data_IF_941249057707
#
_entry.id   IF_941249057707
#
_cell.length_a   1.000
_cell.length_b   1.000
_cell.length_c   1.000
_cell.angle_alpha   90.00
_cell.angle_beta   90.00
_cell.angle_gamma   90.00
#
_symmetry.space_group_name_H-M   'P 1'
#
loop_
_entity.id
_entity.type
_entity.pdbx_description
1 polymer ?
#
# COMPACT_ATOMS: atom_id res chain seq x y z
N UNK A 1 -29.06 2.59 61.07
CA UNK A 1 -28.59 4.26 61.22
C UNK A 1 -28.19 4.60 60.21
N UNK A 2 -29.17 5.48 58.86
CA UNK A 2 -29.46 5.80 57.65
C UNK A 2 -28.45 6.38 57.16
N UNK A 3 -27.90 7.03 55.70
CA UNK A 3 -27.55 7.41 54.98
C UNK A 3 -27.93 9.26 54.95
N UNK A 4 -27.55 9.79 54.77
CA UNK A 4 -26.46 9.93 53.36
C UNK A 4 -25.42 11.05 53.58
N UNK A 5 -24.12 11.52 52.32
CA UNK A 5 -23.66 12.26 52.54
C UNK A 5 -23.58 12.85 50.81
N UNK A 6 -23.35 14.46 50.71
CA UNK A 6 -24.41 14.85 49.46
C UNK A 6 -23.03 15.22 48.67
N UNK A 7 -23.28 15.55 47.07
CA UNK A 7 -22.86 16.00 45.83
C UNK A 7 -22.50 17.37 46.17
N UNK A 8 -22.19 18.13 45.21
CA UNK A 8 -20.79 18.60 45.37
C UNK A 8 -20.88 19.93 45.36
N UNK A 9 -19.55 20.93 45.26
CA UNK A 9 -19.37 22.41 45.30
C UNK A 9 -18.96 22.66 44.13
N UNK A 10 -19.33 23.90 43.28
CA UNK A 10 -19.33 24.27 41.80
C UNK A 10 -18.44 25.70 42.29
N UNK A 11 -17.31 25.98 41.57
CA UNK A 11 -16.74 27.46 41.39
C UNK A 11 -17.19 28.25 40.47
N UNK A 12 -17.83 28.98 40.47
CA UNK A 12 -18.27 30.17 39.25
C UNK A 12 -17.52 31.13 39.88
N UNK A 13 -16.75 31.65 38.71
CA UNK A 13 -15.98 32.81 38.57
C UNK A 13 -16.37 33.54 37.02
N UNK A 14 -17.33 34.78 36.93
CA UNK A 14 -17.53 35.32 36.07
C UNK A 14 -16.48 36.22 35.89
N UNK A 15 -16.83 36.64 34.13
CA UNK A 15 -16.23 38.13 33.94
C UNK A 15 -16.75 38.08 32.37
N UNK A 16 -17.17 39.46 32.57
CA UNK A 16 -18.37 39.93 31.86
C UNK A 16 -17.66 40.59 30.54
N UNK A 17 -18.80 40.74 29.30
CA UNK A 17 -18.60 41.72 28.21
C UNK A 17 -20.05 41.61 27.78
N UNK A 18 -20.65 42.40 27.46
CA UNK A 18 -21.80 43.14 26.81
C UNK A 18 -21.58 43.67 25.36
N UNK A 19 -22.60 42.66 24.54
CA UNK A 19 -22.77 43.39 23.44
C UNK A 19 -22.79 44.81 22.81
N UNK A 20 -22.31 45.02 21.55
CA UNK A 20 -22.51 45.69 20.68
C UNK A 20 -23.31 45.21 19.18
N UNK A 21 -24.38 45.65 18.68
CA UNK A 21 -25.17 44.89 17.85
C UNK A 21 -25.51 46.48 16.89
N UNK A 22 -24.77 46.32 15.80
CA UNK A 22 -25.29 47.12 14.72
C UNK A 22 -25.29 47.20 13.27
N UNK A 23 -26.54 46.41 12.66
CA UNK A 23 -26.07 47.27 10.52
C UNK A 23 -26.14 45.54 10.06
N UNK A 24 -27.38 44.94 9.82
CA UNK A 24 -27.98 44.21 8.89
C UNK A 24 -27.59 45.54 7.41
N UNK A 25 -26.72 44.98 6.46
CA UNK A 25 -26.38 45.44 5.12
C UNK A 25 -26.41 44.62 4.04
N UNK A 26 -26.79 44.33 3.01
CA UNK A 26 -26.88 42.98 2.18
C UNK A 26 -25.95 43.08 1.36
N UNK A 27 -25.41 41.83 1.57
CA UNK A 27 -24.42 40.79 0.65
C UNK A 27 -24.84 41.24 -1.08
N UNK A 28 -23.11 41.67 -1.59
CA UNK A 28 -23.47 42.22 -2.69
C UNK A 28 -22.39 40.87 -3.62
N UNK A 29 -23.14 40.39 -4.32
CA UNK A 29 -23.01 38.99 -5.33
C UNK A 29 -21.54 39.48 -6.18
N UNK A 30 -20.28 39.26 -5.25
CA UNK A 30 -19.37 39.80 -6.29
C UNK A 30 -19.32 37.92 -7.18
N UNK A 31 -19.46 38.02 -8.18
CA UNK A 31 -19.23 36.63 -9.09
C UNK A 31 -17.81 37.13 -9.14
N UNK A 32 -16.97 36.00 -8.74
CA UNK A 32 -15.50 35.70 -8.95
C UNK A 32 -16.34 34.60 -9.54
N UNK A 33 -15.35 34.57 -10.57
CA UNK A 33 -15.88 33.51 -11.36
C UNK A 33 -14.31 32.70 -11.39
N UNK A 34 -14.11 31.83 -10.32
CA UNK A 34 -13.28 30.70 -10.04
C UNK A 34 -13.35 29.68 -11.00
N UNK A 35 -12.28 30.27 -12.09
CA UNK A 35 -11.91 29.05 -13.06
C UNK A 35 -11.76 27.54 -12.19
N UNK A 36 -12.89 26.88 -12.69
CA UNK A 36 -12.45 25.46 -12.26
C UNK A 36 -11.33 24.53 -13.17
N UNK A 37 -10.02 24.82 -12.16
CA UNK A 37 -9.23 24.16 -12.83
C UNK A 37 -9.42 23.00 -12.62
N UNK A 38 -10.33 21.46 -13.72
CA UNK A 38 -10.60 20.63 -13.14
C UNK A 38 -9.22 19.49 -12.64
N UNK A 39 -9.46 18.65 -11.90
CA UNK A 39 -8.89 17.84 -11.26
C UNK A 39 -7.97 16.85 -12.39
N UNK A 40 -7.07 17.57 -12.01
CA UNK A 40 -5.68 16.88 -13.03
C UNK A 40 -5.30 16.05 -11.64
N UNK A 41 -4.78 14.96 -12.07
CA UNK A 41 -4.42 13.28 -11.25
C UNK A 41 -2.77 14.35 -10.48
N UNK A 42 -2.29 14.21 -9.93
CA UNK A 42 -1.31 14.73 -9.07
C UNK A 42 -0.26 14.50 -9.80
N UNK A 43 1.09 15.15 -9.89
CA UNK A 43 2.41 14.69 -10.69
C UNK A 43 2.82 13.40 -9.52
N UNK A 44 3.03 12.57 -9.91
CA UNK A 44 3.32 11.52 -9.08
C UNK A 44 5.04 11.85 -8.73
N UNK A 45 5.95 11.90 -9.69
CA UNK A 45 6.91 12.55 -9.06
C UNK A 45 7.47 13.51 -8.21
N UNK A 46 6.94 14.72 -8.72
CA UNK A 46 6.54 15.90 -8.09
C UNK A 46 5.96 15.53 -6.54
N UNK A 47 5.17 14.99 -6.43
CA UNK A 47 4.72 15.03 -5.10
C UNK A 47 5.37 13.82 -4.40
N UNK A 48 5.67 12.75 -4.92
CA UNK A 48 6.85 12.11 -4.44
C UNK A 48 8.12 12.90 -3.43
N UNK A 49 8.70 13.21 -4.58
CA UNK A 49 10.12 14.53 -4.37
C UNK A 49 9.92 15.10 -3.17
N UNK A 50 8.51 15.89 -3.01
CA UNK A 50 8.52 16.86 -1.84
C UNK A 50 8.23 16.13 -0.62
N UNK A 51 7.89 15.33 -0.51
CA UNK A 51 7.81 14.35 0.21
C UNK A 51 9.23 14.19 1.29
N UNK A 52 10.01 13.23 -0.03
CA UNK A 52 11.24 12.83 0.34
C UNK A 52 11.57 13.86 0.89
N UNK A 53 12.15 15.00 0.87
CA UNK A 53 12.76 15.82 1.14
C UNK A 53 13.10 16.80 2.53
N UNK A 54 11.17 16.33 2.78
CA UNK A 54 10.78 17.07 4.87
C UNK A 54 11.52 15.58 5.55
N UNK A 55 12.18 14.42 5.64
CA UNK A 55 12.50 13.57 6.12
C UNK A 55 13.93 13.47 6.12
N UNK A 56 14.57 12.63 7.50
CA UNK A 56 15.41 12.86 7.65
C UNK A 56 16.48 11.21 6.98
N UNK A 57 16.29 11.47 5.59
CA UNK A 57 16.91 10.47 4.84
C UNK A 57 18.37 9.36 5.65
N UNK A 58 18.96 10.41 6.22
CA UNK A 58 19.89 9.26 7.25
C UNK A 58 19.90 8.60 8.19
N UNK A 59 18.81 8.95 8.62
CA UNK A 59 18.63 8.22 10.06
C UNK A 59 17.50 7.30 9.17
N UNK A 60 16.88 7.93 8.40
CA UNK A 60 15.77 6.68 8.05
C UNK A 60 16.38 5.19 7.15
N UNK A 61 17.93 5.07 6.27
CA UNK A 61 18.80 4.68 6.04
C UNK A 61 19.34 3.79 7.00
N UNK A 62 19.83 4.38 7.81
CA UNK A 62 19.99 3.95 9.49
C UNK A 62 19.25 3.00 9.84
N UNK A 63 18.01 3.33 10.16
CA UNK A 63 17.27 2.30 10.84
C UNK A 63 16.84 1.25 9.98
N UNK A 64 16.56 1.60 8.29
CA UNK A 64 16.11 0.34 7.38
C UNK A 64 17.71 -0.45 7.81
N UNK A 65 18.62 -0.55 7.88
CA UNK A 65 20.13 -1.20 8.17
C UNK A 65 19.88 -2.01 9.10
N UNK A 66 19.46 -1.48 10.40
CA UNK A 66 19.44 -1.87 11.89
C UNK A 66 18.36 -2.66 11.84
N UNK A 67 17.47 -2.34 11.29
CA UNK A 67 16.19 -3.01 11.49
C UNK A 67 16.04 -4.30 10.32
N UNK A 68 17.26 -4.57 9.85
CA UNK A 68 16.97 -5.60 8.65
C UNK A 68 17.29 -5.32 6.60
N UNK A 69 16.87 -4.55 6.67
CA UNK A 69 16.30 -4.17 5.47
C UNK A 69 14.64 -3.94 5.46
N UNK A 70 14.08 -2.85 6.36
CA UNK A 70 13.21 -2.76 6.99
C UNK A 70 12.62 -1.64 7.52
N UNK A 71 11.94 -0.69 6.85
CA UNK A 71 11.33 0.75 7.22
C UNK A 71 9.68 0.55 7.39
N UNK A 72 9.32 1.28 8.25
CA UNK A 72 7.96 1.77 8.82
C UNK A 72 7.89 2.82 8.88
N UNK A 73 6.87 3.39 7.81
CA UNK A 73 6.34 5.16 8.20
C UNK A 73 4.86 5.47 7.97
N UNK A 74 4.50 5.56 8.95
CA UNK A 74 3.11 6.21 9.34
C UNK A 74 2.66 7.18 8.13
N UNK A 75 2.91 7.88 7.96
CA UNK A 75 3.05 9.43 7.20
C UNK A 75 4.07 9.24 5.86
N UNK A 76 3.47 8.73 4.89
CA UNK A 76 4.90 8.95 3.46
C UNK A 76 3.87 9.65 2.50
N UNK A 77 2.34 9.09 1.83
CA UNK A 77 2.17 9.65 0.39
C UNK A 77 1.63 11.26 0.94
N UNK A 78 1.68 11.94 -0.13
CA UNK A 78 1.06 13.38 -0.24
C UNK A 78 -0.46 13.12 -0.14
N UNK A 79 -1.22 13.63 0.68
CA UNK A 79 -2.43 13.33 0.86
C UNK A 79 -3.35 13.74 -0.23
N UNK A 80 -2.87 14.32 -1.33
CA UNK A 80 -3.61 13.97 -3.03
C UNK A 80 -3.26 12.94 -3.36
N UNK A 81 -1.95 12.47 -3.38
CA UNK A 81 -1.47 10.89 -3.75
C UNK A 81 -2.15 10.16 -3.34
N UNK A 82 -2.73 9.77 -1.71
CA UNK A 82 -3.53 9.28 -1.12
C UNK A 82 -4.93 9.47 -1.60
N UNK A 83 -5.54 10.49 -2.01
CA UNK A 83 -7.17 9.92 -2.01
C UNK A 83 -7.08 10.08 -3.65
N UNK A 84 -6.12 10.02 -4.34
CA UNK A 84 -6.12 9.42 -5.65
C UNK A 84 -5.96 8.21 -5.68
N UNK A 85 -5.17 7.71 -5.17
CA UNK A 85 -5.52 6.17 -4.56
C UNK A 85 -6.53 5.25 -4.13
N UNK A 86 -7.14 5.96 -3.30
CA UNK A 86 -8.80 5.74 -2.37
C UNK A 86 -9.72 5.89 -3.95
N UNK A 87 -9.88 6.53 -4.16
CA UNK A 87 -10.28 6.86 -5.22
C UNK A 87 -10.24 6.18 -6.69
N UNK A 88 -9.00 5.49 -6.49
CA UNK A 88 -8.50 4.39 -7.41
C UNK A 88 -9.12 2.77 -6.99
N UNK A 89 -8.87 2.69 -5.78
CA UNK A 89 -9.40 1.46 -5.17
C UNK A 89 -10.58 1.25 -5.75
N UNK A 90 -11.61 2.52 -5.06
CA UNK A 90 -12.88 2.45 -4.60
C UNK A 90 -13.46 1.76 -6.44
N UNK A 91 -13.05 2.96 -7.49
CA UNK A 91 -13.68 2.42 -8.15
C UNK A 91 -13.40 0.88 -9.18
N UNK A 92 -12.00 0.33 -8.19
CA UNK A 92 -11.28 -0.66 -8.79
C UNK A 92 -12.24 -2.06 -8.18
N UNK A 93 -13.41 -1.76 -7.53
CA UNK A 93 -14.07 -2.71 -6.64
C UNK A 93 -15.01 -3.72 -7.51
N UNK A 94 -15.45 -3.44 -8.47
CA UNK A 94 -15.84 -4.55 -9.76
C UNK A 94 -15.22 -5.25 -10.37
N UNK A 95 -13.79 -5.38 -10.29
CA UNK A 95 -12.43 -5.57 -10.83
C UNK A 95 -12.14 -6.91 -9.98
N UNK A 96 -11.97 -6.81 -8.77
CA UNK A 96 -11.60 -7.64 -7.63
C UNK A 96 -11.94 -8.80 -8.23
N UNK A 97 -10.66 -9.96 -8.08
CA UNK A 97 -10.78 -11.47 -8.21
C UNK A 97 -10.28 -11.83 -6.83
N UNK A 98 -11.25 -13.21 -6.74
CA UNK A 98 -11.16 -13.44 -5.03
C UNK A 98 -10.12 -14.79 -4.98
N UNK A 99 -9.42 -15.11 -4.41
CA UNK A 99 -8.58 -16.24 -4.03
C UNK A 99 -8.74 -16.89 -2.68
N UNK A 100 -8.98 -17.97 -2.65
CA UNK A 100 -8.62 -18.61 -1.33
C UNK A 100 -8.33 -20.09 -1.23
N UNK A 101 -6.61 -20.13 -0.65
CA UNK A 101 -5.97 -21.33 0.00
C UNK A 101 -6.10 -21.58 0.99
N UNK A 102 -6.98 -22.59 1.33
CA UNK A 102 -7.33 -23.45 2.29
C UNK A 102 -6.27 -23.03 4.01
N UNK A 103 -6.95 -22.97 4.91
CA UNK A 103 -5.21 -22.05 5.99
C UNK A 103 -4.08 -21.06 5.46
N UNK A 104 -4.13 -20.47 4.13
CA UNK A 104 -3.38 -19.86 4.01
C UNK A 104 -3.47 -18.72 3.66
N UNK A 105 -4.35 -18.43 2.92
CA UNK A 105 -4.63 -17.23 1.94
C UNK A 105 -6.07 -16.99 1.74
N UNK A 106 -6.81 -15.83 2.02
CA UNK A 106 -8.25 -15.30 1.96
C UNK A 106 -8.40 -14.29 1.24
N UNK A 107 -8.52 -13.49 0.22
CA UNK A 107 -8.25 -12.06 -0.20
C UNK A 107 -8.89 -12.19 -1.56
N UNK A 108 -9.14 -10.85 -1.81
CA UNK A 108 -9.05 -10.38 -3.18
C UNK A 108 -8.13 -9.55 -4.00
N UNK A 109 -7.88 -9.35 -4.93
CA UNK A 109 -7.21 -8.69 -5.92
C UNK A 109 -7.65 -7.94 -6.96
N UNK A 110 -6.89 -7.08 -7.22
CA UNK A 110 -6.70 -6.40 -8.43
C UNK A 110 -5.17 -6.54 -9.03
N UNK A 111 -4.89 -6.97 -10.15
CA UNK A 111 -3.76 -7.37 -10.97
C UNK A 111 -3.12 -5.93 -11.61
N UNK A 112 -1.83 -5.80 -12.16
CA UNK A 112 -1.09 -4.88 -12.55
C UNK A 112 -2.07 -4.69 -14.07
N UNK A 113 -2.28 -5.73 -14.87
CA UNK A 113 -2.90 -5.61 -16.34
C UNK A 113 -4.48 -5.27 -16.24
N UNK A 114 -5.50 -4.98 -15.02
CA UNK A 114 -6.22 -4.19 -14.91
C UNK A 114 -5.77 -3.25 -14.77
N UNK A 115 -5.30 -2.69 -13.43
CA UNK A 115 -4.91 -1.01 -12.47
C UNK A 115 -4.37 -0.64 -14.35
N UNK A 116 -3.39 -1.24 -14.99
CA UNK A 116 -2.74 -0.58 -16.16
C UNK A 116 -3.58 0.39 -17.50
N UNK A 117 -4.93 -0.20 -17.04
CA UNK A 117 -5.86 0.22 -18.28
C UNK A 117 -6.88 1.06 -17.28
N UNK A 118 -7.75 1.13 -15.69
CA UNK A 118 -8.27 1.12 -15.34
C UNK A 118 -7.96 2.48 -14.19
N UNK A 119 -6.99 2.55 -13.67
CA UNK A 119 -6.52 3.00 -12.80
C UNK A 119 -4.34 3.40 -13.05
N UNK A 120 -4.01 4.35 -14.64
CA UNK A 120 -2.81 4.50 -14.79
C UNK A 120 -2.18 5.20 -13.97
N UNK A 121 -2.62 6.02 -12.90
CA UNK A 121 -2.02 7.01 -12.16
C UNK A 121 -1.06 5.62 -11.38
N UNK A 122 -1.77 4.69 -11.00
CA UNK A 122 -1.23 3.53 -9.82
C UNK A 122 0.28 3.24 -10.74
N UNK A 123 0.73 3.00 -11.53
CA UNK A 123 1.41 2.82 -12.89
C UNK A 123 2.53 4.01 -13.00
N UNK A 124 2.31 5.10 -12.59
CA UNK A 124 3.13 5.91 -12.81
C UNK A 124 3.58 6.62 -11.46
N UNK A 125 2.93 5.98 -10.43
CA UNK A 125 3.38 5.79 -9.51
C UNK A 125 4.58 4.75 -9.06
N UNK A 126 4.41 3.96 -9.14
CA UNK A 126 5.16 2.36 -9.56
C UNK A 126 6.28 3.25 -10.37
N UNK A 127 6.81 3.82 -11.24
CA UNK A 127 7.50 4.32 -12.30
C UNK A 127 8.24 5.69 -11.94
N UNK A 128 8.10 6.07 -10.81
CA UNK A 128 8.38 7.65 -10.01
C UNK A 128 9.88 6.89 -9.93
N UNK A 129 10.80 7.77 -10.60
CA UNK A 129 12.14 7.92 -10.62
C UNK A 129 12.56 8.74 -9.38
N UNK A 130 12.11 9.38 -8.59
CA UNK A 130 12.26 10.02 -7.64
C UNK A 130 12.37 8.83 -6.32
N UNK A 131 10.65 8.01 -6.10
CA UNK A 131 10.27 7.19 -5.65
C UNK A 131 11.61 6.25 -5.79
N UNK A 132 11.83 5.66 -6.83
CA UNK A 132 13.12 4.62 -7.03
C UNK A 132 14.36 5.27 -6.16
N UNK A 133 14.59 6.03 -7.09
CA UNK A 133 16.27 6.78 -6.30
C UNK A 133 16.17 6.77 -5.18
N UNK A 134 15.17 7.02 -4.39
CA UNK A 134 15.47 7.15 -2.90
C UNK A 134 15.36 5.73 -2.16
N UNK A 135 14.16 5.01 -2.51
CA UNK A 135 14.61 3.75 -2.43
C UNK A 135 16.07 2.99 -2.42
N UNK A 136 16.81 3.44 -3.14
CA UNK A 136 18.45 2.73 -4.05
C UNK A 136 18.91 3.76 -2.58
N UNK A 137 18.76 5.23 -2.51
CA UNK A 137 19.57 5.32 -1.10
C UNK A 137 19.12 5.30 0.31
N UNK A 138 17.69 4.15 0.06
CA UNK A 138 17.87 3.40 1.52
C UNK A 138 18.68 2.46 1.30
N UNK A 139 18.50 1.29 0.97
CA UNK A 139 19.26 0.51 0.26
C UNK A 139 20.17 -0.05 -0.13
N UNK A 140 21.08 1.07 -0.80
CA UNK A 140 22.42 1.07 -1.35
C UNK A 140 22.43 -0.04 -2.55
N UNK A 141 21.46 -0.65 -3.05
CA UNK A 141 21.13 -0.93 -4.15
C UNK A 141 20.72 -0.58 -5.25
N UNK A 142 20.78 -0.97 -6.40
CA UNK A 142 19.67 -0.77 -7.98
C UNK A 142 18.97 -0.63 -7.65
N UNK A 143 17.90 -0.69 -7.93
CA UNK A 143 16.62 -0.86 -8.27
C UNK A 143 16.04 -0.91 -9.87
N UNK A 144 15.36 -2.02 -9.71
CA UNK A 144 15.06 -1.95 -11.90
C UNK A 144 13.60 -2.39 -11.58
N UNK A 145 12.55 -1.79 -12.47
CA UNK A 145 11.37 -2.23 -12.33
C UNK A 145 11.30 -4.02 -12.59
N UNK A 146 10.24 -4.64 -11.96
CA UNK A 146 10.26 -5.87 -12.64
C UNK A 146 9.46 -6.12 -13.92
N UNK A 147 10.07 -7.35 -14.36
CA UNK A 147 9.70 -7.23 -16.04
C UNK A 147 8.45 -7.10 -15.98
N UNK A 148 8.21 -6.88 -17.82
CA UNK A 148 6.72 -5.96 -17.85
C UNK A 148 5.67 -7.27 -17.88
N UNK A 149 5.99 -8.66 -18.03
CA UNK A 149 4.99 -9.97 -17.93
C UNK A 149 5.18 -9.73 -16.36
N UNK A 150 5.66 -9.44 -15.71
CA UNK A 150 5.47 -10.30 -14.18
C UNK A 150 3.95 -9.32 -13.40
N UNK A 151 2.95 -10.03 -13.30
CA UNK A 151 1.87 -9.98 -12.66
C UNK A 151 1.55 -9.14 -11.27
N UNK A 152 2.64 -9.61 -10.72
CA UNK A 152 2.77 -9.06 -9.30
C UNK A 152 4.16 -7.96 -8.91
N UNK A 153 4.63 -7.52 -10.34
CA UNK A 153 5.07 -5.80 -10.12
C UNK A 153 4.43 -5.15 -9.53
N UNK A 154 2.96 -4.79 -10.03
CA UNK A 154 1.77 -4.50 -8.62
C UNK A 154 0.65 -4.85 -8.62
N UNK A 155 -0.34 -4.66 -7.45
CA UNK A 155 -1.19 -5.43 -7.31
C UNK A 155 -1.99 -4.88 -6.15
N UNK A 156 -3.51 -4.18 -6.08
CA UNK A 156 -4.32 -3.91 -4.82
C UNK A 156 -4.29 -4.99 -4.02
N UNK A 157 -4.31 -5.28 -3.11
CA UNK A 157 -4.92 -6.62 -2.54
C UNK A 157 -6.40 -5.92 -1.53
N UNK A 158 -7.16 -6.28 -1.12
CA UNK A 158 -8.79 -6.04 -0.32
C UNK A 158 -8.82 -7.50 0.44
N UNK A 159 -9.42 -6.66 1.51
CA UNK A 159 -9.28 -7.70 2.66
C UNK A 159 -11.32 -7.16 3.17
N UNK A 160 -12.07 -7.56 2.54
CA UNK A 160 -13.80 -6.96 2.38
C UNK A 160 -14.16 -7.98 3.25
N UNK A 161 -13.75 -9.33 3.47
CA UNK A 161 -14.74 -10.03 3.98
C UNK A 161 -14.34 -11.00 4.84
N UNK A 162 -15.00 -11.13 5.96
CA UNK A 162 -14.66 -11.86 6.80
C UNK A 162 -13.76 -13.31 7.16
N UNK A 163 -12.15 -13.12 7.75
CA UNK A 163 -11.87 -14.17 7.61
C UNK A 163 -10.75 -14.10 6.40
N UNK A 164 -10.74 -12.96 5.64
CA UNK A 164 -9.83 -12.37 4.61
C UNK A 164 -8.37 -12.18 5.74
N UNK A 165 -7.66 -12.83 4.78
CA UNK A 165 -5.76 -12.86 5.62
C UNK A 165 -4.76 -13.29 4.31
N UNK A 166 -3.73 -13.23 5.04
CA UNK A 166 -2.56 -13.97 4.42
C UNK A 166 -1.76 -14.23 5.17
N UNK A 167 -1.15 -16.01 5.82
CA UNK A 167 -0.39 -16.34 6.60
C UNK A 167 0.87 -15.96 6.65
N UNK A 168 2.03 -16.44 7.65
CA UNK A 168 3.37 -16.39 7.21
C UNK A 168 3.98 -16.71 6.13
N UNK A 169 4.41 -15.59 5.48
CA UNK A 169 5.33 -15.94 4.50
C UNK A 169 6.45 -14.85 4.17
N UNK A 170 7.42 -15.14 2.93
CA UNK A 170 8.62 -14.36 2.88
C UNK A 170 8.03 -14.26 1.18
N UNK A 171 8.21 -12.70 0.92
CA UNK A 171 8.24 -12.18 -0.36
C UNK A 171 9.40 -12.56 -1.40
N UNK A 172 10.02 -13.77 -1.37
CA UNK A 172 11.32 -14.44 -2.22
C UNK A 172 11.16 -14.07 -3.02
N UNK A 173 12.14 -13.73 -3.67
CA UNK A 173 12.71 -13.48 -4.84
C UNK A 173 12.51 -14.57 -6.03
N UNK A 174 12.16 -15.00 -6.86
CA UNK A 174 11.75 -15.41 -7.90
C UNK A 174 12.98 -15.25 -9.49
N UNK A 175 13.78 -13.87 -9.20
CA UNK A 175 14.56 -13.56 -9.87
C UNK A 175 15.73 -13.90 -9.02
N UNK A 176 16.96 -13.85 -10.05
CA UNK A 176 18.29 -14.06 -9.32
C UNK A 176 18.60 -13.25 -8.69
N UNK A 177 17.82 -11.58 -8.71
CA UNK A 177 18.54 -10.90 -7.89
C UNK A 177 17.44 -10.55 -6.71
N UNK A 178 17.87 -9.47 -5.52
CA UNK A 178 17.23 -9.04 -4.54
C UNK A 178 15.23 -8.81 -4.52
N UNK A 179 14.46 -9.11 -4.27
CA UNK A 179 13.47 -8.70 -4.51
C UNK A 179 12.76 -7.61 -2.80
N UNK A 180 12.92 -6.51 -3.79
CA UNK A 180 12.16 -5.35 -2.59
C UNK A 180 10.63 -5.36 -2.71
N UNK A 181 9.98 -5.12 -1.32
CA UNK A 181 8.55 -5.00 -1.46
C UNK A 181 8.38 -3.81 -0.58
N UNK A 182 7.48 -2.81 -1.48
CA UNK A 182 6.99 -1.74 -0.77
C UNK A 182 5.48 -1.76 -0.48
N UNK A 183 5.06 -1.89 0.54
CA UNK A 183 3.42 -1.53 0.65
C UNK A 183 3.34 -0.40 0.99
N UNK A 184 1.95 0.41 0.84
CA UNK A 184 1.11 1.33 0.39
C UNK A 184 -0.08 0.93 1.10
N UNK A 185 -0.23 1.72 2.21
CA UNK A 185 -1.51 1.56 2.74
C UNK A 185 -2.81 2.45 1.63
N UNK A 186 -3.57 2.12 1.92
CA UNK A 186 -4.80 2.98 0.37
C UNK A 186 -6.21 2.77 1.76
N UNK A 187 -6.89 1.88 2.13
CA UNK A 187 -8.14 2.17 2.70
C UNK A 187 -7.37 1.39 4.06
N UNK A 188 -7.98 1.47 5.00
CA UNK A 188 -7.65 1.37 6.47
C UNK A 188 -9.19 1.70 7.54
N UNK A 189 -10.16 0.63 7.54
CA UNK A 189 -11.04 0.74 7.86
C UNK A 189 -11.47 -0.70 8.60
N UNK A 190 -10.63 -1.33 9.57
CA UNK A 190 -9.99 -2.56 10.13
C UNK A 190 -9.56 -2.55 11.36
N UNK A 191 -9.18 -3.71 12.08
CA UNK A 191 -8.70 -4.18 13.09
C UNK A 191 -7.21 -4.80 12.31
N UNK A 192 -7.34 -5.15 10.90
CA UNK A 192 -6.31 -6.07 9.97
C UNK A 192 -4.93 -5.28 10.82
N UNK A 193 -3.89 -6.09 10.95
CA UNK A 193 -2.31 -5.41 10.93
C UNK A 193 -1.10 -6.44 10.31
N UNK A 194 -0.36 -5.85 9.73
CA UNK A 194 1.19 -6.27 9.34
C UNK A 194 1.25 -6.87 10.66
N UNK A 195 1.49 -8.08 10.86
CA UNK A 195 2.56 -8.44 11.94
C UNK A 195 3.85 -8.96 11.04
N UNK A 196 5.15 -9.17 11.74
CA UNK A 196 6.07 -9.07 10.94
C UNK A 196 7.52 -9.42 12.20
N UNK A 197 8.10 -10.55 11.61
CA UNK A 197 9.61 -10.68 12.13
C UNK A 197 10.52 -10.54 11.80
N UNK A 198 10.83 -9.38 12.08
CA UNK A 198 12.73 -8.88 11.86
C UNK A 198 14.02 -9.97 12.30
N UNK A 199 14.64 -10.27 11.64
CA UNK A 199 16.17 -10.53 12.04
C UNK A 199 16.16 -12.42 11.67
N UNK A 200 14.81 -12.66 11.19
CA UNK A 200 14.58 -13.96 10.79
C UNK A 200 15.36 -14.89 10.04
N UNK A 201 16.52 -13.84 9.58
CA UNK A 201 17.54 -14.44 8.64
C UNK A 201 19.11 -14.18 9.63
N UNK A 202 19.12 -14.11 10.72
CA UNK A 202 20.67 -13.62 10.83
C UNK A 202 20.47 -14.42 12.33
N UNK A 203 21.66 -14.94 12.02
CA UNK A 203 21.86 -16.64 13.30
C UNK A 203 22.41 -15.44 14.89
N UNK A 204 22.71 -14.15 14.40
CA UNK A 204 23.63 -13.67 15.37
C UNK A 204 22.89 -12.89 16.09
N UNK A 205 21.48 -12.90 16.23
CA UNK A 205 20.44 -11.46 16.42
C UNK A 205 19.24 -12.40 16.53
N UNK A 206 18.50 -12.10 17.75
CA UNK A 206 17.53 -12.66 17.92
C UNK A 206 16.09 -12.46 17.06
N UNK A 207 15.47 -12.78 16.58
CA UNK A 207 13.41 -12.88 16.18
C UNK A 207 13.21 -11.69 16.74
N UNK A 208 12.51 -10.12 16.21
CA UNK A 208 12.17 -9.37 16.76
C UNK A 208 10.43 -9.23 16.35
N UNK A 209 9.61 -9.95 16.76
CA UNK A 209 8.27 -9.28 16.51
C UNK A 209 7.80 -8.08 16.49
N UNK A 210 7.34 -7.94 15.66
CA UNK A 210 5.96 -6.45 15.69
C UNK A 210 5.14 -6.22 14.84
N UNK A 211 4.35 -5.41 15.11
CA UNK A 211 3.04 -5.75 14.49
C UNK A 211 2.26 -3.91 14.05
N UNK A 212 1.95 -4.04 12.94
CA UNK A 212 2.18 -2.16 12.82
C UNK A 212 0.35 -1.87 11.65
N UNK A 213 -0.68 -1.15 12.15
CA UNK A 213 -1.51 -0.76 10.98
C UNK A 213 -0.60 0.08 10.22
N UNK A 214 -1.04 0.35 8.44
CA UNK A 214 -0.11 0.91 7.83
C UNK A 214 -1.56 1.79 7.10
N UNK A 215 -2.19 3.13 7.72
CA UNK A 215 -2.78 3.87 7.63
C UNK A 215 -2.73 4.48 5.67
N UNK A 216 -4.01 4.76 5.50
CA UNK A 216 -4.05 5.34 4.00
C UNK A 216 -2.74 6.20 3.56
N UNK A 217 -2.31 5.89 2.71
CA UNK A 217 -1.02 7.22 2.79
C UNK A 217 0.48 6.63 3.38
N UNK A 218 0.22 5.70 4.27
CA UNK A 218 1.52 4.93 5.32
C UNK A 218 2.43 4.38 4.12
N UNK A 219 3.66 3.52 4.71
CA UNK A 219 5.28 2.87 4.02
C UNK A 219 5.25 1.81 4.92
N UNK A 220 5.24 0.76 4.62
CA UNK A 220 6.33 -0.55 4.49
C UNK A 220 7.49 -0.78 3.38
N UNK A 221 8.48 -0.66 3.77
CA UNK A 221 9.44 -1.02 2.61
C UNK A 221 10.32 -1.96 3.16
N UNK A 222 10.68 -3.62 2.24
CA UNK A 222 11.59 -4.41 3.10
C UNK A 222 11.99 -5.15 1.84
N UNK A 223 13.20 -5.81 2.18
CA UNK A 223 13.85 -6.72 1.31
C UNK A 223 12.99 -8.31 1.72
N UNK A 224 12.63 -9.07 1.00
CA UNK A 224 11.45 -10.06 0.52
C UNK A 224 11.76 -11.11 1.22
N UNK A 225 12.93 -11.72 0.98
CA UNK A 225 13.72 -12.37 1.55
C UNK A 225 13.95 -12.62 3.37
N UNK A 226 14.03 -11.21 3.80
CA UNK A 226 14.67 -10.92 5.24
C UNK A 226 12.94 -11.06 6.17
N UNK A 227 12.04 -10.13 5.24
CA UNK A 227 10.89 -9.94 6.40
C UNK A 227 9.50 -11.32 6.60
N UNK A 228 9.48 -11.80 7.55
CA UNK A 228 8.48 -13.07 7.67
C UNK A 228 7.71 -11.56 7.92
N UNK A 229 6.38 -12.35 7.09
CA UNK A 229 5.36 -11.34 7.23
C UNK A 229 4.00 -12.30 7.78
N UNK A 230 2.89 -11.20 7.71
CA UNK A 230 1.45 -11.68 7.51
C UNK A 230 0.49 -10.81 7.70
N UNK A 231 -1.00 -11.23 7.15
CA UNK A 231 -2.00 -10.02 7.82
C UNK A 231 -2.94 -10.67 8.47
N UNK A 232 -3.08 -10.00 9.57
CA UNK A 232 -3.86 -10.72 10.34
C UNK A 232 -5.40 -10.59 9.83
N UNK A 233 -6.60 -12.14 10.25
CA UNK A 233 -7.92 -11.69 9.27
C UNK A 233 -8.61 -10.82 9.86
N UNK A 234 -9.33 -10.26 8.82
CA UNK A 234 -10.40 -9.08 8.93
C UNK A 234 -11.23 -9.71 9.64
N UNK A 235 -12.42 -8.52 10.17
CA UNK A 235 -13.36 -8.89 11.02
C UNK A 235 -14.96 -8.92 10.58
N UNK A 236 -15.70 -9.04 10.43
CA UNK A 236 -17.47 -8.21 9.86
C UNK A 236 -16.94 -7.13 9.79
N UNK A 237 -17.62 -6.42 8.68
CA UNK A 237 -17.84 -5.31 7.93
C UNK A 237 -16.62 -4.29 7.90
N UNK A 238 -15.62 -4.96 7.92
CA UNK A 238 -14.09 -4.06 7.96
C UNK A 238 -13.78 -4.38 6.34
N UNK A 239 -12.63 -3.01 6.32
CA UNK A 239 -12.02 -2.95 4.56
C UNK A 239 -11.02 -2.57 5.12
N UNK A 240 -10.05 -3.43 4.38
CA UNK A 240 -8.62 -2.92 4.15
C UNK A 240 -8.58 -2.85 2.80
N UNK A 241 -7.43 -2.27 2.38
CA UNK A 241 -6.65 -1.95 0.92
C UNK A 241 -5.53 -1.74 0.83
N UNK A 242 -4.64 -2.58 0.93
CA UNK A 242 -3.11 -1.97 0.77
C UNK A 242 -2.51 -2.15 -0.73
N UNK A 243 -2.16 -1.54 -1.51
CA UNK A 243 -0.98 -1.26 -2.73
C UNK A 243 0.34 -1.59 -2.40
N UNK A 244 0.80 -2.70 -3.62
CA UNK A 244 2.12 -3.24 -3.28
C UNK A 244 2.85 -3.37 -4.46
N UNK A 245 3.80 -2.91 -4.14
CA UNK A 245 5.27 -2.10 -5.25
C UNK A 245 6.47 -3.64 -5.11
N UNK A 246 6.75 -4.06 -6.31
CA UNK A 246 7.66 -5.10 -6.42
C UNK A 246 9.09 -4.51 -7.02
N UNK A 247 10.30 -3.82 -6.94
CA UNK A 247 11.45 -3.87 -7.38
C UNK A 247 12.50 -4.95 -7.09
N UNK A 248 13.30 -4.99 -8.26
CA UNK A 248 14.01 -6.14 -8.55
C UNK A 248 15.57 -5.41 -8.94
N UNK A 249 16.93 -6.30 -8.30
CA UNK A 249 18.18 -6.20 -8.26
C UNK A 249 18.75 -6.52 -9.54
N UNK A 250 18.23 -7.70 -10.02
CA UNK A 250 18.18 -8.26 -11.11
C UNK A 250 16.95 -8.95 -11.95
N UNK A 251 16.75 -8.08 -13.16
CA UNK A 251 14.90 -8.57 -13.17
C UNK A 251 15.40 -10.19 -14.21
N UNK A 252 16.89 -10.81 -13.97
CA UNK A 252 16.84 -11.85 -15.02
C UNK A 252 16.22 -13.36 -13.94
N UNK A 253 15.50 -14.54 -14.61
CA UNK A 253 15.25 -15.37 -14.53
C UNK A 253 15.93 -16.61 -14.89
N UNK A 254 16.70 -17.83 -14.31
CA UNK A 254 16.93 -18.95 -14.73
C UNK A 254 15.92 -19.66 -15.81
N UNK A 255 16.60 -20.41 -17.06
CA UNK A 255 15.39 -20.68 -17.83
C UNK A 255 14.20 -21.34 -17.53
N UNK A 256 15.02 -22.63 -16.07
CA UNK A 256 13.96 -23.53 -15.95
C UNK A 256 13.12 -23.17 -15.13
N UNK A 257 13.60 -22.32 -13.87
CA UNK A 257 12.53 -21.68 -12.87
C UNK A 257 11.22 -20.79 -13.46
N UNK A 258 11.75 -20.21 -14.84
CA UNK A 258 10.64 -19.39 -15.60
C UNK A 258 9.45 -20.57 -15.47
N UNK A 259 9.50 -21.53 -16.11
CA UNK A 259 8.33 -22.73 -16.40
C UNK A 259 7.23 -23.06 -15.30
N UNK A 260 8.13 -23.17 -14.69
CA UNK A 260 7.81 -23.58 -12.89
C UNK A 260 6.83 -22.79 -12.31
N UNK A 261 7.14 -21.75 -12.24
CA UNK A 261 6.88 -20.50 -11.62
C UNK A 261 5.50 -19.50 -12.37
N UNK A 262 5.55 -19.87 -13.50
CA UNK A 262 4.09 -19.24 -14.22
C UNK A 262 3.48 -19.66 -14.32
N UNK A 263 3.33 -21.29 -14.47
CA UNK A 263 2.12 -22.11 -14.17
C UNK A 263 1.78 -22.22 -12.25
N UNK A 264 2.59 -22.11 -11.18
CA UNK A 264 2.35 -21.90 -9.73
C UNK A 264 1.92 -20.40 -9.39
N UNK A 265 2.67 -19.12 -9.90
CA UNK A 265 1.97 -18.37 -9.54
C UNK A 265 0.33 -17.91 -9.87
N UNK A 266 0.00 -18.15 -11.23
CA UNK A 266 -1.38 -17.89 -11.76
C UNK A 266 -2.36 -18.59 -10.94
N UNK A 267 -2.08 -20.04 -10.75
CA UNK A 267 -2.84 -20.66 -9.98
C UNK A 267 -3.21 -20.37 -8.43
N UNK A 268 -1.97 -20.42 -8.06
CA UNK A 268 -1.99 -19.36 -6.57
C UNK A 268 -2.46 -18.35 -6.26
N UNK A 269 -2.40 -17.51 -7.11
CA UNK A 269 -3.18 -15.57 -7.10
C UNK A 269 -4.39 -15.36 -7.92
N UNK A 270 -4.48 -15.91 -8.97
CA UNK A 270 -5.33 -15.59 -9.91
C UNK A 270 -6.31 -16.11 -10.43
N UNK A 271 -6.49 -17.70 -9.83
CA UNK A 271 -7.88 -18.64 -10.06
C UNK A 271 -7.33 -19.14 -12.12
N UNK A 272 -7.39 -20.36 -12.06
CA UNK A 272 -7.55 -20.89 -13.18
C UNK A 272 -8.08 -20.16 -14.72
N UNK A 273 -8.83 -19.10 -14.55
CA UNK A 273 -9.58 -18.71 -15.62
C UNK A 273 -9.12 -17.65 -16.34
N UNK A 274 -7.86 -16.80 -15.44
CA UNK A 274 -7.45 -15.75 -16.25
C UNK A 274 -6.12 -16.21 -17.04
N UNK A 275 -5.56 -17.64 -16.81
CA UNK A 275 -4.58 -18.23 -17.10
C UNK A 275 -4.86 -19.08 -18.48
N UNK A 276 -6.30 -19.70 -18.52
CA UNK A 276 -6.71 -20.16 -19.64
C UNK A 276 -7.21 -18.84 -20.86
N UNK A 277 -7.00 -17.68 -20.51
CA UNK A 277 -7.68 -16.53 -21.03
C UNK A 277 -6.19 -15.70 -21.86
N UNK A 278 -5.17 -15.80 -21.51
CA UNK A 278 -3.73 -15.46 -21.93
C UNK A 278 -3.24 -17.08 -22.66
N UNK A 279 -3.31 -17.89 -22.27
CA UNK A 279 -2.96 -18.85 -23.22
C UNK A 279 -3.62 -18.87 -24.79
N UNK A 280 -4.89 -18.35 -24.46
CA UNK A 280 -5.94 -18.56 -25.68
C UNK A 280 -5.62 -17.44 -26.85
N UNK A 281 -4.88 -16.39 -26.04
CA UNK A 281 -4.88 -14.99 -27.00
C UNK A 281 -3.44 -15.25 -27.50
N UNK A 282 -2.45 -15.84 -26.92
CA UNK A 282 -1.14 -16.23 -27.72
C UNK A 282 -0.93 -17.10 -28.01
N UNK A 283 -2.28 -18.20 -28.42
CA UNK A 283 -2.45 -19.06 -29.30
C UNK A 283 -3.19 -17.96 -31.09
N UNK A 284 -3.92 -17.05 -30.52
CA UNK A 284 -4.60 -16.22 -31.46
C UNK A 284 -3.53 -15.80 -32.05
N UNK A 285 -2.38 -15.30 -31.49
CA UNK A 285 -1.28 -14.26 -31.88
C UNK A 285 -0.65 -15.01 -33.59
N UNK A 286 -0.14 -16.62 -32.75
CA UNK A 286 0.48 -17.38 -33.16
C UNK A 286 0.34 -17.80 -34.65
N UNK A 287 -1.17 -17.92 -34.97
CA UNK A 287 -1.59 -18.09 -36.24
C UNK A 287 -1.80 -17.03 -37.21
N UNK A 288 -0.45 -16.23 -37.95
CA UNK A 288 -0.98 -15.36 -38.49
C UNK A 288 0.93 -14.90 -39.24
N UNK A 289 1.34 -16.27 -39.81
CA UNK A 289 2.49 -15.63 -41.01
C UNK A 289 1.97 -14.63 -42.07
#
# INVERSE_FOLDING_TARGET
MGEPMSTPAQEHVTTSNSLNNAGLAPASVVSGAASSSANAAPDADRAVADRIRTFDNAQLRKDFDDQSAFLYLEDFLAPEVTAQLIAAARALLPEVNRNYLPGHKQGGSVSRHTIDSLAPFIARLYRSKELIGWLEHLTGDKLLLSPPDDPHAYALYYYTKPGDHIGWHYDTSYYDGRRYTLLLGVIDESSCRLDYELHTRNPDKADAPGSVQIPPGGLVFFDGDKLRHRITPALDNEMRVSLTFEYVTDPNMRPWRRVISNLKDAIAYFGFRQVFSQLSRRNARGEGA
#
